data_IF_683730726283
#
_entry.id   IF_683730726283
#
_cell.length_a   1.000
_cell.length_b   1.000
_cell.length_c   1.000
_cell.angle_alpha   90.00
_cell.angle_beta   90.00
_cell.angle_gamma   90.00
#
_symmetry.space_group_name_H-M   'P 1'
#
loop_
_entity.id
_entity.type
_entity.pdbx_description
1 polymer ?
#
# COMPACT_ATOMS: atom_id res chain seq x y z
N UNK A 1 25.17 17.57 4.36
CA UNK A 1 23.78 17.36 3.82
C UNK A 1 23.39 17.56 2.88
N UNK A 2 23.51 16.85 1.91
CA UNK A 2 23.52 16.70 0.55
C UNK A 2 21.40 16.65 0.05
N UNK A 3 21.06 17.19 -0.30
CA UNK A 3 19.52 17.15 -0.71
C UNK A 3 19.37 17.37 -1.73
N UNK A 4 19.92 15.70 -2.10
CA UNK A 4 19.42 15.21 -2.96
C UNK A 4 17.57 15.50 -3.36
N UNK A 5 17.15 16.11 -4.68
CA UNK A 5 15.93 16.62 -4.75
C UNK A 5 15.53 15.52 -5.80
N UNK A 6 16.83 14.17 -6.42
CA UNK A 6 16.29 13.30 -7.19
C UNK A 6 14.72 13.18 -6.11
N UNK A 7 13.48 13.62 -7.21
CA UNK A 7 12.08 12.87 -6.75
C UNK A 7 12.27 11.53 -7.30
N UNK A 8 12.57 10.04 -7.01
CA UNK A 8 12.75 9.08 -7.49
C UNK A 8 11.29 8.69 -7.61
N UNK A 9 11.28 7.94 -8.68
CA UNK A 9 10.03 7.09 -9.01
C UNK A 9 9.86 6.48 -7.74
N UNK A 10 8.42 6.55 -7.29
CA UNK A 10 7.70 5.91 -6.01
C UNK A 10 7.72 4.48 -6.70
N UNK A 11 7.94 4.01 -5.38
CA UNK A 11 8.46 2.25 -5.76
C UNK A 11 7.25 1.86 -5.66
N UNK A 12 6.87 0.40 -6.72
CA UNK A 12 5.80 0.47 -7.16
C UNK A 12 4.27 -0.13 -5.85
N UNK A 13 5.47 -0.93 -4.98
CA UNK A 13 4.51 -1.63 -4.06
C UNK A 13 3.55 -0.26 -2.77
N UNK A 14 4.11 1.41 -3.12
CA UNK A 14 3.65 2.30 -2.56
C UNK A 14 2.29 2.37 -3.51
N UNK A 15 2.89 2.54 -4.99
CA UNK A 15 1.37 2.68 -5.48
C UNK A 15 0.66 2.12 -5.64
N UNK A 16 0.51 0.68 -5.41
CA UNK A 16 -0.56 -0.12 -5.31
C UNK A 16 -1.22 0.22 -4.53
N UNK A 17 -0.54 0.45 -3.29
CA UNK A 17 -1.04 0.55 -2.06
C UNK A 17 -2.42 1.94 -1.64
N UNK A 18 -1.66 2.75 -2.68
CA UNK A 18 -1.73 4.33 -2.84
C UNK A 18 -3.65 4.19 -3.42
N UNK A 19 -3.26 3.27 -4.37
CA UNK A 19 -4.83 3.18 -5.64
C UNK A 19 -5.80 2.44 -4.65
N UNK A 20 -4.99 1.18 -3.90
CA UNK A 20 -5.97 0.44 -3.07
C UNK A 20 -6.91 0.87 -2.08
N UNK A 21 -6.20 2.11 -1.44
CA UNK A 21 -6.54 3.07 -0.43
C UNK A 21 -8.06 4.00 -1.19
N UNK A 22 -7.57 4.65 -2.76
CA UNK A 22 -8.50 5.17 -3.25
C UNK A 22 -9.75 4.83 -4.04
N UNK A 23 -9.86 3.33 -3.68
CA UNK A 23 -11.15 2.54 -4.27
C UNK A 23 -12.51 2.49 -3.12
N UNK A 24 -12.31 2.67 -2.36
CA UNK A 24 -12.79 2.46 -1.03
C UNK A 24 -13.54 1.16 -0.82
N UNK A 25 -14.60 1.06 -0.14
CA UNK A 25 -15.22 -0.69 0.25
C UNK A 25 -15.47 -1.12 -0.83
N UNK A 26 -16.25 0.05 -1.73
CA UNK A 26 -17.30 -0.83 -2.91
C UNK A 26 -16.48 -1.50 -4.10
N UNK A 27 -15.19 -0.62 -4.23
CA UNK A 27 -14.11 -1.32 -5.12
C UNK A 27 -13.78 -2.63 -4.72
N UNK A 28 -13.43 -3.01 -3.73
CA UNK A 28 -13.02 -3.86 -2.47
C UNK A 28 -13.99 -5.36 -2.83
N UNK A 29 -15.26 -4.73 -3.19
CA UNK A 29 -16.14 -6.14 -3.21
C UNK A 29 -15.47 -7.24 -4.27
N UNK A 30 -16.02 -8.06 -3.79
CA UNK A 30 -15.91 -9.89 -4.78
C UNK A 30 -16.15 -9.45 -6.09
N UNK A 31 -17.70 -8.67 -6.11
CA UNK A 31 -18.04 -8.27 -7.81
C UNK A 31 -17.49 -7.63 -8.58
N UNK A 32 -16.88 -6.71 -8.09
CA UNK A 32 -16.06 -5.66 -8.72
C UNK A 32 -14.50 -5.86 -8.76
N UNK A 33 -14.21 -7.09 -8.24
CA UNK A 33 -12.62 -7.07 -7.94
C UNK A 33 -12.08 -7.53 -9.07
N UNK A 34 -12.17 -8.02 -10.28
CA UNK A 34 -11.34 -8.07 -11.44
C UNK A 34 -11.40 -6.33 -12.19
N UNK A 35 -12.61 -6.12 -12.14
CA UNK A 35 -12.41 -4.88 -12.70
C UNK A 35 -11.85 -3.55 -12.25
N UNK A 36 -12.09 -3.59 -10.56
CA UNK A 36 -11.00 -2.48 -9.43
C UNK A 36 -9.82 -3.44 -10.21
N UNK A 37 -8.94 -4.33 -10.73
CA UNK A 37 -8.10 -4.97 -10.81
C UNK A 37 -7.44 -4.50 -12.10
N UNK A 38 -8.31 -4.21 -13.34
CA UNK A 38 -7.70 -4.16 -14.08
C UNK A 38 -7.57 -2.60 -14.35
N UNK A 39 -8.48 -2.02 -13.49
CA UNK A 39 -8.91 -0.25 -13.49
C UNK A 39 -7.34 0.21 -12.85
N UNK A 40 -6.67 -0.47 -11.73
CA UNK A 40 -5.27 -0.03 -10.78
C UNK A 40 -4.62 -0.58 -11.55
N UNK A 41 -4.10 -1.51 -12.48
CA UNK A 41 -3.30 -1.74 -13.19
C UNK A 41 -3.30 -0.86 -14.67
N UNK A 42 -4.25 -0.60 -15.32
CA UNK A 42 -4.32 0.96 -15.87
C UNK A 42 -4.19 2.12 -15.78
N UNK A 43 -4.20 2.05 -14.39
CA UNK A 43 -3.61 4.00 -14.02
C UNK A 43 -2.18 3.36 -13.71
N UNK A 44 -1.17 2.30 -13.01
CA UNK A 44 -0.26 2.37 -12.75
C UNK A 44 0.77 2.28 -14.08
N UNK A 45 0.02 1.49 -15.02
CA UNK A 45 0.94 1.40 -16.92
C UNK A 45 0.79 3.06 -17.23
N UNK A 46 -0.31 3.98 -17.03
CA UNK A 46 -0.23 5.30 -16.92
C UNK A 46 1.24 6.44 -16.35
N UNK A 47 1.12 5.48 -14.97
CA UNK A 47 2.52 6.04 -14.23
C UNK A 47 3.63 5.24 -14.56
N UNK A 48 3.60 4.38 -15.84
CA UNK A 48 5.12 3.47 -16.55
C UNK A 48 5.60 2.71 -15.43
N UNK A 49 4.71 2.12 -14.43
CA UNK A 49 4.92 0.83 -13.92
C UNK A 49 5.15 -0.52 -14.87
N UNK A 50 4.09 -0.63 -16.00
CA UNK A 50 4.06 -1.35 -17.14
C UNK A 50 3.33 -2.49 -16.64
N UNK A 51 2.54 -2.62 -15.32
CA UNK A 51 1.87 -3.68 -14.51
C UNK A 51 0.98 -4.77 -14.94
N UNK A 52 -0.19 -3.88 -16.39
CA UNK A 52 -0.54 -4.70 -16.85
C UNK A 52 -0.09 -5.99 -18.10
N UNK A 53 1.45 -5.30 -18.44
CA UNK A 53 2.12 -5.69 -19.61
C UNK A 53 3.39 -6.69 -19.05
N UNK A 54 3.73 -6.77 -17.27
CA UNK A 54 4.24 -7.52 -16.80
C UNK A 54 3.92 -8.23 -15.35
N UNK A 55 4.24 -9.78 -15.83
CA UNK A 55 3.18 -10.46 -15.05
C UNK A 55 3.99 -10.60 -13.50
N UNK A 56 5.02 -10.48 -13.39
CA UNK A 56 5.93 -9.98 -11.76
C UNK A 56 4.86 -8.71 -11.16
N UNK A 57 5.01 -7.87 -12.10
CA UNK A 57 4.05 -6.51 -11.42
C UNK A 57 2.70 -6.84 -11.25
N UNK A 58 2.15 -7.44 -12.22
CA UNK A 58 0.52 -7.83 -11.72
C UNK A 58 0.34 -8.85 -10.31
N UNK A 59 0.87 -10.01 -10.38
CA UNK A 59 1.16 -10.26 -9.54
C UNK A 59 1.23 -9.05 -8.18
N UNK A 60 2.39 -8.70 -7.90
CA UNK A 60 2.07 -8.04 -6.57
C UNK A 60 0.39 -7.65 -6.82
N UNK A 61 -0.01 -6.86 -7.68
CA UNK A 61 -1.17 -6.09 -7.01
C UNK A 61 -2.09 -6.87 -7.12
N UNK A 62 -2.04 -8.09 -7.70
CA UNK A 62 -3.24 -9.30 -7.17
C UNK A 62 -3.34 -9.61 -5.90
N UNK A 63 -1.90 -9.43 -5.36
CA UNK A 63 -1.45 -10.07 -4.11
C UNK A 63 -1.82 -9.33 -2.91
N UNK A 64 -1.42 -8.26 -3.26
CA UNK A 64 -2.07 -7.09 -2.05
C UNK A 64 -3.73 -6.17 -2.33
N UNK A 65 -4.55 -6.63 -3.39
CA UNK A 65 -5.83 -6.40 -3.42
C UNK A 65 -6.32 -8.03 -2.80
N UNK A 66 -5.74 -9.05 -2.81
CA UNK A 66 -6.08 -10.29 -2.09
C UNK A 66 -5.97 -10.19 -0.46
N UNK A 67 -5.21 -9.65 0.12
CA UNK A 67 -4.89 -9.56 1.61
C UNK A 67 -5.58 -8.39 2.01
N UNK A 68 -5.94 -7.17 0.86
CA UNK A 68 -6.99 -6.15 1.35
C UNK A 68 -7.99 -6.64 1.76
N UNK A 69 -8.69 -7.82 0.21
CA UNK A 69 -9.93 -8.18 0.47
C UNK A 69 -10.47 -8.89 2.14
N UNK A 70 -9.07 -9.92 2.04
CA UNK A 70 -8.97 -10.66 3.39
C UNK A 70 -9.33 -10.13 4.69
N UNK A 71 -8.50 -8.74 4.79
CA UNK A 71 -8.48 -8.18 6.04
C UNK A 71 -10.08 -7.38 6.31
N UNK A 72 -10.48 -7.21 4.83
CA UNK A 72 -11.38 -6.06 4.94
C UNK A 72 -11.45 -4.24 4.53
N UNK A 73 -9.94 -4.41 4.50
CA UNK A 73 -9.75 -2.15 4.95
C UNK A 73 -8.44 -2.64 4.31
N UNK A 74 -7.67 -1.25 3.07
CA UNK A 74 -6.24 -1.16 2.76
C UNK A 74 -5.45 -0.90 4.18
N UNK A 75 -4.04 -1.99 3.11
CA UNK A 75 -3.07 -1.62 4.34
C UNK A 75 -2.36 -0.40 5.15
N UNK A 76 -2.64 0.66 3.74
CA UNK A 76 -2.10 2.19 4.00
C UNK A 76 -2.95 2.51 4.90
N UNK A 77 -4.62 2.86 5.03
CA UNK A 77 -4.87 2.32 6.06
C UNK A 77 -4.44 2.86 7.44
N UNK A 78 -4.38 1.27 7.70
CA UNK A 78 -3.28 1.16 9.19
C UNK A 78 -2.26 1.95 9.41
N UNK A 79 -1.31 1.97 8.18
CA UNK A 79 -0.13 2.49 8.68
C UNK A 79 -0.21 3.94 9.04
N UNK A 80 -1.49 4.86 8.28
CA UNK A 80 -1.34 6.02 8.42
C UNK A 80 -2.21 6.04 9.72
N UNK A 81 -2.98 5.36 9.92
CA UNK A 81 -3.79 5.57 11.48
C UNK A 81 -2.13 5.46 12.41
N UNK A 82 -1.75 4.07 12.83
CA UNK A 82 0.02 4.17 13.24
C UNK A 82 0.64 5.06 13.04
N UNK A 83 0.84 5.60 12.03
CA UNK A 83 1.91 6.96 11.94
C UNK A 83 1.60 8.59 12.51
N UNK A 84 -0.03 8.38 12.55
CA UNK A 84 -0.56 9.44 13.11
C UNK A 84 -0.96 9.17 14.32
N UNK A 85 -0.75 8.11 15.60
CA UNK A 85 -0.79 8.09 16.98
C UNK A 85 1.06 7.84 17.11
N UNK A 86 1.62 8.39 16.49
CA UNK A 86 2.85 8.44 17.00
C UNK A 86 2.75 9.75 17.95
N UNK A 87 3.73 9.43 19.40
CA UNK A 87 3.83 10.87 20.24
C UNK A 87 5.09 11.35 19.96
N UNK A 88 5.45 12.47 20.98
CA UNK A 88 7.57 12.89 20.41
C UNK A 88 8.04 12.38 21.62
N UNK A 89 7.62 11.24 21.98
CA UNK A 89 8.33 9.97 22.91
C UNK A 89 8.89 9.20 22.09
N UNK A 90 8.32 8.87 20.81
CA UNK A 90 8.27 8.03 19.99
C UNK A 90 9.23 8.24 19.61
N UNK A 91 9.91 9.39 19.42
CA UNK A 91 10.94 9.92 18.86
C UNK A 91 11.94 9.70 19.32
N UNK A 92 12.14 9.70 20.79
CA UNK A 92 13.23 8.64 21.55
C UNK A 92 14.25 8.23 21.02
N UNK A 93 13.50 6.76 20.66
CA UNK A 93 13.69 5.54 20.00
C UNK A 93 13.09 5.12 19.24
N UNK A 94 13.01 5.90 17.78
CA UNK A 94 12.32 5.92 16.28
C UNK A 94 12.48 3.86 16.15
N UNK A 95 13.36 3.26 16.13
CA UNK A 95 13.65 1.77 16.12
C UNK A 95 12.96 0.96 17.11
N UNK A 96 12.74 1.02 18.20
CA UNK A 96 11.48 0.29 19.28
C UNK A 96 10.26 1.04 18.61
N UNK A 97 10.02 2.30 18.29
CA UNK A 97 8.80 2.80 17.84
C UNK A 97 8.61 2.46 16.42
N UNK A 98 8.91 2.36 15.29
CA UNK A 98 8.78 1.26 14.23
C UNK A 98 8.81 -0.01 14.15
N UNK A 99 9.12 -0.57 15.44
CA UNK A 99 9.68 -1.99 15.23
C UNK A 99 8.07 -2.79 16.05
N UNK A 100 7.31 -1.46 16.97
CA UNK A 100 6.44 -2.22 17.86
C UNK A 100 4.72 -1.67 16.58
N UNK A 101 5.32 -0.83 15.73
CA UNK A 101 4.26 -0.68 14.56
C UNK A 101 4.18 -1.53 13.52
N UNK A 102 5.24 -2.13 13.43
CA UNK A 102 5.07 -3.40 12.27
C UNK A 102 4.41 -4.41 12.73
N UNK A 103 5.10 -4.79 13.79
CA UNK A 103 4.20 -6.19 15.00
C UNK A 103 2.83 -6.09 15.28
N UNK A 104 2.44 -4.64 15.16
CA UNK A 104 0.78 -4.58 15.53
C UNK A 104 0.16 -4.80 14.41
N UNK A 105 0.73 -4.11 13.32
CA UNK A 105 0.28 -4.04 11.69
C UNK A 105 0.08 -5.98 11.65
N UNK A 106 1.34 -6.16 12.09
CA UNK A 106 1.77 -7.77 11.50
C UNK A 106 0.41 -8.93 12.44
N UNK A 107 -0.03 -8.29 13.30
CA UNK A 107 -1.01 -8.86 13.99
C UNK A 107 -2.44 -9.44 13.22
N UNK A 108 -2.90 -8.40 12.15
CA UNK A 108 -3.99 -7.81 11.33
C UNK A 108 -3.69 -8.87 10.14
N UNK A 109 -2.32 -8.66 9.12
CA UNK A 109 -2.22 -8.44 8.53
C UNK A 109 -0.74 -9.50 8.05
N UNK A 110 -1.28 -10.52 7.33
CA UNK A 110 -0.62 -11.91 6.99
C UNK A 110 0.59 -11.85 6.44
#
# INVERSE_FOLDING_TARGET
MTTDNTTGKKPLWLSIEEHILGLGSQGLSRENYEASLQQIAGELDNAGFNVSHHGGNLLQLRWAMNETHKVGKPLMEDINAAMGALTLEDVTDPYLATNQIIADIGKTWP
#
